data_IF_933421428938
#
_entry.id   IF_933421428938
#
_cell.length_a   1.000
_cell.length_b   1.000
_cell.length_c   1.000
_cell.angle_alpha   90.00
_cell.angle_beta   90.00
_cell.angle_gamma   90.00
#
_symmetry.space_group_name_H-M   'P 1'
#
loop_
_entity.id
_entity.type
_entity.pdbx_description
1 polymer ?
#
# COMPACT_ATOMS: atom_id res chain seq x y z
N UNK A 1 24.66 4.54 -54.94
CA UNK A 1 22.95 4.94 -54.35
C UNK A 1 22.44 4.39 -53.05
N UNK A 2 23.15 4.50 -51.56
CA UNK A 2 23.03 3.42 -50.94
C UNK A 2 23.11 4.41 -49.51
N UNK A 3 23.34 5.76 -49.78
CA UNK A 3 23.51 6.94 -48.56
C UNK A 3 22.36 7.36 -48.27
N UNK A 4 21.55 7.75 -48.93
CA UNK A 4 20.03 8.33 -48.82
C UNK A 4 18.66 7.35 -47.82
N UNK A 5 19.14 6.41 -47.88
CA UNK A 5 18.28 4.98 -47.16
C UNK A 5 18.82 5.22 -45.84
N UNK A 6 19.78 5.28 -45.41
CA UNK A 6 20.31 5.22 -43.59
C UNK A 6 19.90 6.55 -43.21
N UNK A 7 19.65 7.56 -43.53
CA UNK A 7 19.31 9.10 -42.89
C UNK A 7 17.84 8.86 -42.86
N UNK A 8 16.86 8.59 -43.89
CA UNK A 8 15.68 8.23 -43.63
C UNK A 8 14.79 7.37 -41.99
N UNK A 9 15.84 6.56 -42.46
CA UNK A 9 15.63 5.31 -40.77
C UNK A 9 16.18 6.08 -39.47
N UNK A 10 17.42 6.61 -39.29
CA UNK A 10 18.06 6.65 -38.62
C UNK A 10 16.93 8.07 -37.73
N UNK A 11 16.34 8.98 -38.67
CA UNK A 11 15.24 10.02 -38.42
C UNK A 11 13.88 9.14 -37.98
N UNK A 12 13.36 8.16 -38.78
CA UNK A 12 12.43 8.04 -37.66
C UNK A 12 12.64 7.30 -36.50
N UNK A 13 13.89 6.40 -36.49
CA UNK A 13 14.03 6.21 -35.23
C UNK A 13 14.35 6.46 -34.10
N UNK A 14 14.79 8.06 -34.37
CA UNK A 14 15.08 9.22 -33.27
C UNK A 14 14.06 9.74 -33.03
N UNK A 15 12.51 9.76 -34.06
CA UNK A 15 11.29 10.28 -33.97
C UNK A 15 10.48 9.48 -32.95
N UNK A 16 10.85 8.51 -33.30
CA UNK A 16 10.49 6.96 -32.65
C UNK A 16 10.71 6.95 -31.25
N UNK A 17 11.93 7.38 -31.29
CA UNK A 17 13.08 7.08 -29.26
C UNK A 17 12.40 8.51 -28.82
N UNK A 18 12.57 9.88 -29.22
CA UNK A 18 12.15 11.04 -28.55
C UNK A 18 10.41 10.98 -28.45
N UNK A 19 9.57 10.35 -28.98
CA UNK A 19 7.78 10.70 -29.04
C UNK A 19 7.87 9.25 -27.75
N UNK A 20 8.61 8.26 -27.89
CA UNK A 20 8.32 7.41 -26.53
C UNK A 20 8.95 7.66 -25.55
N UNK A 21 9.80 8.66 -25.27
CA UNK A 21 10.61 9.48 -24.51
C UNK A 21 9.39 10.51 -23.42
N UNK A 22 8.92 11.16 -24.71
CA UNK A 22 7.88 11.92 -24.05
C UNK A 22 6.69 11.49 -23.84
N UNK A 23 6.31 10.27 -24.35
CA UNK A 23 4.85 9.37 -23.60
C UNK A 23 5.26 9.10 -22.53
N UNK A 24 6.87 8.37 -22.04
CA UNK A 24 6.93 8.10 -21.12
C UNK A 24 7.20 9.40 -19.71
N UNK A 25 8.00 10.45 -20.14
CA UNK A 25 7.82 11.90 -19.38
C UNK A 25 6.65 11.78 -18.91
N UNK A 26 5.18 12.34 -19.71
CA UNK A 26 4.32 12.67 -19.75
C UNK A 26 3.21 11.54 -19.00
N UNK A 27 3.66 10.71 -18.92
CA UNK A 27 3.28 9.33 -17.70
C UNK A 27 3.84 9.23 -16.54
N UNK A 28 5.19 9.27 -16.24
CA UNK A 28 6.06 9.84 -15.47
C UNK A 28 5.67 11.16 -14.24
N UNK A 29 5.53 12.20 -14.80
CA UNK A 29 4.64 13.54 -14.50
C UNK A 29 3.02 13.32 -14.11
N UNK A 30 2.26 12.62 -14.95
CA UNK A 30 1.52 12.39 -14.49
C UNK A 30 1.25 11.27 -13.03
N UNK A 31 2.31 9.86 -13.15
CA UNK A 31 2.26 9.61 -12.02
C UNK A 31 2.56 10.51 -10.63
N UNK A 32 3.58 11.41 -10.78
CA UNK A 32 4.17 12.02 -10.23
C UNK A 32 3.58 13.10 -9.38
N UNK A 33 2.43 13.80 -10.23
CA UNK A 33 1.39 14.64 -9.80
C UNK A 33 0.62 14.34 -8.69
N UNK A 34 0.29 12.70 -9.51
CA UNK A 34 -0.77 12.31 -8.91
C UNK A 34 -0.68 11.47 -7.34
N UNK A 35 0.51 11.29 -7.35
CA UNK A 35 1.55 10.83 -6.02
C UNK A 35 1.74 12.09 -5.20
N UNK A 36 2.17 13.34 -5.60
CA UNK A 36 1.94 14.23 -5.04
C UNK A 36 0.50 14.95 -4.23
N UNK A 37 -0.32 15.08 -5.06
CA UNK A 37 -1.84 14.87 -4.56
C UNK A 37 -2.51 14.18 -3.54
N UNK A 38 -1.53 12.54 -3.94
CA UNK A 38 -2.31 11.72 -3.23
C UNK A 38 -1.15 11.34 -1.57
N UNK A 39 -0.23 12.02 -1.37
CA UNK A 39 0.73 12.49 -0.51
C UNK A 39 0.30 12.96 1.03
N UNK A 40 -0.31 14.12 0.47
CA UNK A 40 -1.58 15.03 1.76
C UNK A 40 -2.30 14.06 2.63
N UNK A 41 -3.22 13.58 1.63
CA UNK A 41 -4.59 12.62 2.36
C UNK A 41 -3.94 11.79 3.34
N UNK A 42 -2.63 11.10 2.42
CA UNK A 42 -2.29 10.03 3.20
C UNK A 42 -1.36 10.12 4.53
N UNK A 43 -0.82 10.53 4.52
CA UNK A 43 0.64 11.44 5.29
C UNK A 43 -0.67 11.28 6.66
N UNK A 44 -1.45 12.87 6.10
CA UNK A 44 -2.07 12.64 7.31
C UNK A 44 -3.27 11.79 8.16
N UNK A 45 -3.93 11.04 7.33
CA UNK A 45 -4.28 9.55 7.94
C UNK A 45 -3.25 8.84 8.55
N UNK A 46 -1.81 8.53 8.23
CA UNK A 46 -1.19 7.99 8.76
C UNK A 46 -0.77 7.78 10.09
N UNK A 47 -0.63 9.73 10.16
CA UNK A 47 -0.49 10.31 11.30
C UNK A 47 -1.92 10.27 12.34
N UNK A 48 -3.34 10.25 11.58
CA UNK A 48 -4.01 10.04 12.90
C UNK A 48 -3.87 8.20 13.17
N UNK A 49 -3.84 7.62 12.28
CA UNK A 49 -3.71 6.15 12.73
C UNK A 49 -2.41 5.62 13.68
N UNK A 50 -1.49 6.53 13.99
CA UNK A 50 -0.42 6.48 14.20
C UNK A 50 -0.61 6.90 16.31
N UNK A 51 -1.56 7.93 16.02
CA UNK A 51 -1.99 8.40 17.42
C UNK A 51 -2.66 7.65 18.20
N UNK A 52 -4.01 7.04 17.37
CA UNK A 52 -4.88 6.10 17.79
C UNK A 52 -4.20 4.39 17.91
N UNK A 53 -3.59 4.41 17.56
CA UNK A 53 -2.52 3.17 17.93
C UNK A 53 -2.20 3.19 19.22
N UNK A 54 -1.10 4.79 19.30
CA UNK A 54 -0.51 4.60 20.59
C UNK A 54 -1.13 4.64 21.76
N UNK A 55 -2.32 5.32 21.25
CA UNK A 55 -3.38 5.49 22.49
C UNK A 55 -4.31 4.49 23.25
N UNK A 56 -4.29 3.93 22.48
CA UNK A 56 -5.46 2.17 22.59
C UNK A 56 -4.20 1.01 23.29
N UNK A 57 -3.36 1.45 22.65
CA UNK A 57 -1.59 0.70 23.18
C UNK A 57 -1.22 0.87 24.49
N UNK A 58 -1.42 2.06 24.93
CA UNK A 58 -1.25 2.24 26.18
C UNK A 58 -1.94 2.23 27.05
N UNK A 59 -3.54 2.51 26.60
CA UNK A 59 -5.14 2.23 27.56
C UNK A 59 -4.35 0.16 27.79
N UNK A 60 -4.32 -0.86 26.80
CA UNK A 60 -4.33 -1.68 26.84
C UNK A 60 -3.04 -2.87 27.41
N UNK A 61 -1.57 -1.85 26.85
CA UNK A 61 -0.27 -2.79 27.31
C UNK A 61 -0.23 -2.08 28.60
N UNK A 62 -0.15 -0.93 28.72
CA UNK A 62 0.42 0.12 29.58
C UNK A 62 1.90 0.52 28.69
N UNK A 63 3.24 0.57 29.36
CA UNK A 63 4.17 0.62 28.66
C UNK A 63 5.14 -0.51 28.10
N UNK A 64 4.04 -1.73 27.93
CA UNK A 64 4.60 -2.95 26.94
C UNK A 64 3.75 -2.81 25.61
N UNK A 65 4.87 -2.00 24.90
CA UNK A 65 4.15 -1.80 23.32
C UNK A 65 5.34 -0.55 22.86
N UNK A 66 5.36 -1.23 21.34
CA UNK A 66 6.23 -0.38 20.31
C UNK A 66 5.18 -0.03 19.13
N UNK A 67 5.46 1.30 18.65
CA UNK A 67 4.98 1.22 17.42
C UNK A 67 5.82 2.02 16.54
N UNK A 68 6.76 1.34 15.75
CA UNK A 68 7.77 1.73 14.50
C UNK A 68 6.62 2.61 13.15
N UNK A 69 7.01 3.45 13.11
CA UNK A 69 6.07 4.28 11.60
C UNK A 69 7.18 4.09 10.70
N UNK A 70 6.53 4.16 9.28
CA UNK A 70 7.48 4.38 7.91
C UNK A 70 8.19 3.58 7.78
N UNK A 71 8.11 1.92 7.98
CA UNK A 71 9.71 1.05 8.04
C UNK A 71 9.66 0.97 6.66
N UNK A 72 10.78 1.22 6.05
CA UNK A 72 11.09 0.21 4.73
C UNK A 72 12.08 -0.85 4.60
N UNK A 73 11.11 -2.16 4.38
CA UNK A 73 11.80 -3.14 4.82
C UNK A 73 12.11 -3.55 2.89
N UNK A 74 13.44 -3.81 2.85
CA UNK A 74 14.44 -4.57 2.11
C UNK A 74 13.80 -6.25 1.62
N UNK A 75 12.88 -6.63 1.30
CA UNK A 75 12.21 -8.13 1.19
C UNK A 75 12.48 -8.47 0.13
N UNK A 76 12.87 -8.23 -1.18
CA UNK A 76 13.43 -8.90 -2.38
C UNK A 76 14.42 -8.34 -2.84
N UNK A 77 15.93 -8.10 -2.20
CA UNK A 77 17.23 -7.68 -3.04
C UNK A 77 16.83 -8.22 -4.57
N UNK A 78 17.19 -7.61 -5.51
CA UNK A 78 17.67 -7.66 -7.10
C UNK A 78 15.96 -7.77 -7.99
N UNK A 79 14.98 -7.72 -7.30
CA UNK A 79 13.52 -7.81 -7.72
C UNK A 79 13.15 -6.58 -8.44
N UNK A 80 12.41 -6.35 -9.18
CA UNK A 80 11.83 -4.75 -9.86
C UNK A 80 11.17 -3.87 -8.49
N UNK A 81 10.76 -4.75 -7.36
CA UNK A 81 10.36 -3.83 -6.16
C UNK A 81 10.87 -4.29 -4.98
N UNK A 82 12.55 -4.14 -4.85
CA UNK A 82 13.04 -4.83 -3.47
C UNK A 82 12.81 -4.50 -2.42
N UNK A 83 12.20 -3.20 -2.60
CA UNK A 83 11.76 -2.32 -0.67
C UNK A 83 10.05 -2.48 -0.99
N UNK A 84 9.74 -2.42 0.06
CA UNK A 84 8.30 -2.26 0.75
C UNK A 84 8.49 -1.00 1.76
N UNK A 85 7.45 -0.05 2.16
CA UNK A 85 7.12 0.27 2.95
C UNK A 85 6.15 -0.52 3.94
N UNK A 86 6.37 -0.35 5.25
CA UNK A 86 5.31 -0.64 6.17
C UNK A 86 4.97 0.66 7.08
N UNK A 87 3.88 1.09 7.11
CA UNK A 87 2.83 2.64 7.54
C UNK A 87 3.36 2.62 9.22
N UNK A 88 2.50 1.12 9.75
CA UNK A 88 3.09 0.66 11.01
C UNK A 88 3.40 -0.50 11.26
N UNK A 89 4.48 -1.00 12.06
CA UNK A 89 4.76 -1.78 12.85
C UNK A 89 4.03 -1.82 14.68
N UNK A 90 3.56 -2.70 15.05
CA UNK A 90 2.77 -2.51 16.18
C UNK A 90 3.60 -4.13 16.80
N UNK A 91 4.29 -3.80 17.74
CA UNK A 91 4.75 -4.84 18.88
C UNK A 91 3.96 -4.83 20.08
N UNK A 92 3.37 -5.89 20.31
CA UNK A 92 2.53 -5.53 21.35
C UNK A 92 3.11 -7.23 22.25
N UNK A 93 2.68 -7.55 23.34
CA UNK A 93 2.61 -8.66 24.25
C UNK A 93 2.00 -9.87 23.65
N UNK A 94 0.57 -9.52 22.58
CA UNK A 94 -0.07 -11.05 21.91
C UNK A 94 0.05 -10.81 20.96
N UNK A 95 1.30 -9.69 20.05
CA UNK A 95 1.34 -10.17 18.81
C UNK A 95 1.70 -8.84 18.43
N UNK A 96 2.69 -9.53 16.53
CA UNK A 96 3.13 -8.14 15.97
C UNK A 96 2.06 -8.19 14.85
N UNK A 97 1.71 -6.65 14.35
CA UNK A 97 0.64 -6.44 13.48
C UNK A 97 1.04 -5.38 12.19
N UNK A 98 1.06 -5.63 11.01
CA UNK A 98 1.59 -4.38 9.83
C UNK A 98 0.43 -4.21 9.35
N UNK A 99 0.02 -2.77 10.02
CA UNK A 99 -0.80 -1.85 9.89
C UNK A 99 -0.60 -1.28 8.35
N UNK A 100 -1.45 -1.38 7.80
CA UNK A 100 -1.84 -0.51 6.14
C UNK A 100 -2.67 0.36 6.47
N UNK A 101 -2.69 1.80 6.08
CA UNK A 101 -3.33 2.90 6.73
C UNK A 101 -4.19 3.17 5.11
N UNK A 102 -5.51 3.19 4.93
CA UNK A 102 -6.25 4.26 4.03
C UNK A 102 -7.12 5.15 4.11
N UNK A 103 -6.60 6.47 3.69
CA UNK A 103 -7.63 7.33 3.73
C UNK A 103 -8.84 7.00 2.88
N UNK A 104 -9.89 6.18 2.70
CA UNK A 104 -10.75 6.16 1.70
C UNK A 104 -11.99 6.86 2.26
N UNK A 105 -12.67 7.46 1.61
CA UNK A 105 -13.61 8.55 1.86
C UNK A 105 -15.30 7.85 1.35
N UNK A 106 -16.04 6.46 1.82
CA UNK A 106 -17.14 6.02 1.41
C UNK A 106 -17.00 4.97 2.43
N UNK A 107 -18.21 3.78 1.77
CA UNK A 107 -18.52 2.80 2.08
C UNK A 107 -17.89 1.63 1.50
N UNK A 108 -17.06 0.56 2.25
CA UNK A 108 -15.89 -0.17 1.91
C UNK A 108 -16.90 -1.75 1.86
N UNK A 109 -16.75 -2.54 0.82
CA UNK A 109 -17.30 -3.45 0.88
C UNK A 109 -16.37 -4.60 0.12
N UNK A 110 -17.01 -5.98 0.09
CA UNK A 110 -15.94 -6.90 -0.37
C UNK A 110 -16.09 -7.04 -2.25
N UNK A 111 -15.04 -6.96 -2.62
CA UNK A 111 -14.45 -7.00 -3.91
C UNK A 111 -15.49 -8.32 -4.83
N UNK A 112 -14.87 -8.32 -6.08
CA UNK A 112 -15.13 -9.44 -6.83
C UNK A 112 -14.15 -11.06 -6.31
N UNK A 113 -13.03 -10.52 -5.21
CA UNK A 113 -11.86 -11.69 -5.16
C UNK A 113 -11.50 -11.40 -3.71
N UNK A 114 -11.01 -11.91 -3.09
CA UNK A 114 -10.68 -11.47 -1.66
C UNK A 114 -9.76 -10.83 -1.61
N UNK A 115 -8.68 -10.58 -2.77
CA UNK A 115 -7.40 -9.74 -3.26
C UNK A 115 -8.02 -8.24 -3.34
N UNK A 116 -9.56 -8.05 -3.35
CA UNK A 116 -9.97 -6.59 -3.76
C UNK A 116 -10.87 -6.07 -2.97
N UNK A 117 -11.37 -5.14 -2.79
CA UNK A 117 -12.64 -4.58 -2.16
C UNK A 117 -13.05 -3.06 -3.49
N UNK A 118 -14.31 -3.26 -2.93
CA UNK A 118 -15.32 -2.22 -3.62
C UNK A 118 -15.32 -1.00 -2.95
N UNK A 119 -15.11 0.07 -2.75
CA UNK A 119 -15.15 1.69 -2.61
C UNK A 119 -16.20 2.33 -3.32
N UNK A 120 -17.80 2.43 -2.89
CA UNK A 120 -18.27 3.07 -3.33
C UNK A 120 -18.32 4.93 -2.32
N UNK A 121 -18.08 5.76 -3.16
CA UNK A 121 -17.51 7.20 -2.99
C UNK A 121 -19.10 7.83 -2.21
N UNK A 122 -18.53 8.83 -1.30
CA UNK A 122 -19.19 9.93 -1.32
C UNK A 122 -20.79 10.67 -2.15
N UNK A 123 -19.66 10.72 -3.07
CA UNK A 123 -20.66 11.10 -4.49
C UNK A 123 -21.33 9.43 -5.58
N UNK A 124 -21.71 8.27 -4.59
CA UNK A 124 -22.16 7.05 -5.15
C UNK A 124 -20.97 6.87 -6.24
N UNK A 125 -19.98 6.86 -6.84
CA UNK A 125 -18.96 6.68 -7.29
C UNK A 125 -18.49 4.85 -6.86
N UNK A 126 -18.66 3.95 -7.90
CA UNK A 126 -17.97 2.50 -7.29
C UNK A 126 -16.71 2.66 -7.73
N UNK A 127 -15.30 1.97 -6.89
CA UNK A 127 -14.20 1.30 -7.52
C UNK A 127 -13.80 0.44 -6.89
N UNK A 128 -13.40 -0.06 -7.62
CA UNK A 128 -12.66 -1.86 -7.59
C UNK A 128 -10.66 -0.85 -6.99
N UNK A 129 -10.47 -1.64 -5.77
CA UNK A 129 -9.67 -1.15 -4.89
C UNK A 129 -8.56 -2.31 -4.76
N UNK A 130 -7.60 -2.85 -4.24
CA UNK A 130 -6.79 -3.67 -3.84
C UNK A 130 -6.99 -3.81 -2.31
N UNK A 131 -6.81 -4.83 -2.05
CA UNK A 131 -7.15 -4.87 -0.32
C UNK A 131 -6.30 -4.79 0.44
N UNK A 132 -6.02 -3.88 1.73
CA UNK A 132 -4.96 -3.71 2.77
C UNK A 132 -4.22 -5.21 2.55
N UNK A 133 -5.22 -6.30 2.91
CA UNK A 133 -4.68 -7.42 3.17
C UNK A 133 -3.54 -7.96 2.44
N UNK A 134 -4.04 -7.83 0.96
CA UNK A 134 -3.30 -8.00 -0.32
C UNK A 134 -1.95 -7.17 -0.09
N UNK A 135 -2.26 -5.86 0.31
CA UNK A 135 -1.32 -5.19 -0.10
C UNK A 135 -0.13 -5.28 0.93
N UNK A 136 -0.13 -5.83 2.24
CA UNK A 136 0.55 -5.98 3.04
C UNK A 136 1.18 -7.77 3.52
N UNK A 137 0.66 -8.39 2.03
CA UNK A 137 0.84 -10.11 2.64
C UNK A 137 2.41 -10.17 2.31
N UNK A 138 3.13 -9.49 1.31
CA UNK A 138 4.42 -9.87 1.34
C UNK A 138 5.27 -9.35 2.49
N UNK A 139 4.89 -8.19 3.28
CA UNK A 139 5.59 -7.94 4.69
C UNK A 139 5.18 -8.50 5.51
N UNK A 140 3.95 -9.06 6.12
CA UNK A 140 3.65 -10.23 6.98
C UNK A 140 4.49 -11.36 6.66
N UNK A 141 4.41 -12.06 5.63
CA UNK A 141 5.02 -13.24 5.17
C UNK A 141 6.37 -12.98 5.46
N UNK A 142 7.01 -11.93 4.68
CA UNK A 142 8.77 -11.33 5.15
C UNK A 142 8.86 -11.77 6.75
N UNK A 143 8.41 -10.87 7.57
CA UNK A 143 8.42 -11.22 8.88
C UNK A 143 7.95 -11.69 9.82
N UNK A 144 7.55 -12.76 9.31
CA UNK A 144 7.15 -14.55 9.63
C UNK A 144 8.12 -14.99 9.54
N UNK A 145 8.86 -14.90 8.78
CA UNK A 145 10.22 -15.87 7.91
C UNK A 145 11.51 -15.27 9.60
N UNK A 146 11.80 -14.23 9.85
CA UNK A 146 12.48 -13.37 10.71
C UNK A 146 12.00 -13.54 11.90
N UNK A 147 10.91 -13.27 12.50
CA UNK A 147 10.33 -14.07 13.94
C UNK A 147 10.15 -15.57 13.94
N UNK A 148 10.36 -16.21 15.54
CA UNK A 148 10.60 -17.70 15.45
C UNK A 148 8.73 -17.74 15.41
N UNK A 149 8.48 -18.67 14.74
CA UNK A 149 6.64 -18.99 14.42
C UNK A 149 6.03 -19.21 15.81
N UNK A 150 7.21 -19.51 16.34
CA UNK A 150 5.97 -20.23 17.98
C UNK A 150 5.68 -19.02 19.43
N UNK A 151 6.81 -18.25 19.09
CA UNK A 151 6.84 -16.95 19.64
C UNK A 151 6.19 -15.51 19.49
N UNK A 152 5.68 -15.36 18.29
CA UNK A 152 5.20 -14.33 17.65
C UNK A 152 3.90 -14.58 16.80
N UNK A 153 2.81 -14.20 17.01
CA UNK A 153 2.02 -14.17 16.20
C UNK A 153 2.14 -13.05 15.10
N UNK A 154 1.42 -13.03 14.01
CA UNK A 154 2.06 -12.08 13.03
C UNK A 154 1.20 -11.85 12.21
N UNK A 155 0.24 -10.63 12.34
CA UNK A 155 -1.19 -10.54 11.40
C UNK A 155 -0.58 -9.37 10.17
N UNK A 156 -1.70 -9.50 9.16
CA UNK A 156 -1.58 -8.14 8.77
C UNK A 156 -3.27 -7.21 9.25
N UNK A 157 -3.19 -5.92 9.23
CA UNK A 157 -4.35 -4.76 9.69
C UNK A 157 -4.37 -4.27 8.48
N UNK A 158 -5.71 -3.46 8.49
CA UNK A 158 -6.15 -2.74 7.29
C UNK A 158 -6.71 -1.84 7.77
N UNK A 159 -6.83 -0.28 8.18
CA UNK A 159 -7.78 0.58 8.81
C UNK A 159 -7.54 1.79 7.82
N UNK A 160 -8.99 2.03 8.09
CA UNK A 160 -9.37 3.43 7.34
C UNK A 160 -9.74 4.40 8.59
N UNK A 161 -8.95 5.49 7.60
CA UNK A 161 -8.77 6.40 8.42
C UNK A 161 -9.61 7.82 8.11
N UNK A 162 -10.29 7.94 7.34
CA UNK A 162 -11.08 9.02 6.85
C UNK A 162 -12.48 8.47 7.28
N UNK A 163 -13.30 10.23 8.41
CA UNK A 163 -14.32 9.86 8.78
C UNK A 163 -15.18 9.08 8.43
N UNK A 164 -15.39 9.60 7.01
CA UNK A 164 -16.52 8.87 5.96
C UNK A 164 -16.32 7.41 5.80
N UNK A 165 -15.48 6.85 6.54
CA UNK A 165 -14.91 5.22 5.96
C UNK A 165 -16.41 4.45 6.36
N UNK A 166 -16.78 3.71 5.77
CA UNK A 166 -17.54 2.98 6.71
C UNK A 166 -17.57 1.29 5.83
N UNK A 167 -17.03 0.12 6.65
CA UNK A 167 -16.58 -1.22 6.58
C UNK A 167 -17.70 -1.68 6.41
N UNK A 168 -18.17 -2.33 5.85
CA UNK A 168 -19.44 -3.29 5.85
C UNK A 168 -18.86 -4.37 7.05
N UNK A 169 -19.73 -5.00 7.65
CA UNK A 169 -19.76 -5.57 9.00
C UNK A 169 -19.60 -7.26 8.44
N UNK A 170 -19.72 -7.28 7.49
CA UNK A 170 -19.19 -8.54 6.14
C UNK A 170 -18.24 -8.88 6.08
N UNK A 171 -17.37 -7.76 6.26
CA UNK A 171 -15.92 -7.66 5.12
C UNK A 171 -15.26 -8.07 6.85
N UNK A 172 -15.40 -9.43 7.26
CA UNK A 172 -14.53 -10.30 8.15
C UNK A 172 -13.21 -10.25 7.52
N UNK A 173 -12.17 -10.30 8.45
CA UNK A 173 -10.84 -10.29 8.52
C UNK A 173 -10.59 -12.04 9.43
N UNK A 174 -10.22 -13.26 7.88
CA UNK A 174 -9.83 -14.07 8.62
C UNK A 174 -9.54 -15.24 7.71
N UNK A 175 -7.93 -14.80 7.07
CA UNK A 175 -7.67 -15.94 6.62
C UNK A 175 -7.09 -17.02 7.41
N UNK A 176 -7.35 -17.33 8.54
CA UNK A 176 -7.63 -18.51 9.34
C UNK A 176 -7.10 -19.86 8.45
N UNK A 177 -5.92 -19.66 7.37
CA UNK A 177 -5.91 -21.27 7.34
C UNK A 177 -4.85 -21.63 8.30
N UNK A 178 -5.30 -22.83 8.86
CA UNK A 178 -4.69 -23.68 9.84
C UNK A 178 -3.37 -23.96 9.24
#
# INVERSE_FOLDING_TARGET
MLIHTIFGLASALLYAYLSFNDKRSAKEEVREARAVSARGPGEEGEREVSAELRWHLTRLCGENWEVLDGLVLIHAPGSTFPTAEIDHLAITPFGVFVVETKHWAGVVTHGETDDTLTLTTVDGQRCVRTSPMKQNAAKVRFLRKLLPPRLWIVEGLGVFSHDAAMVAPTLHASNGAA
#
